data_IF_265929387742
#
_entry.id   IF_265929387742
#
_cell.length_a   1.000
_cell.length_b   1.000
_cell.length_c   1.000
_cell.angle_alpha   90.00
_cell.angle_beta   90.00
_cell.angle_gamma   90.00
#
_symmetry.space_group_name_H-M   'P 1'
#
loop_
_entity.id
_entity.type
_entity.pdbx_description
1 polymer ?
#
# COMPACT_ATOMS: atom_id res chain seq x y z
N UNK A 1 9.04 -0.04 -8.70
CA UNK A 1 7.74 0.31 -7.75
C UNK A 1 7.19 -1.58 -7.80
N UNK A 2 7.45 -2.39 -6.32
CA UNK A 2 6.76 -3.51 -6.57
C UNK A 2 7.82 -4.42 -6.46
N UNK A 3 9.16 -3.55 -6.95
CA UNK A 3 10.24 -5.01 -7.11
C UNK A 3 10.71 -5.66 -5.59
N UNK A 4 10.54 -5.11 -4.04
CA UNK A 4 10.24 -5.51 -3.36
C UNK A 4 9.42 -6.36 -2.54
N UNK A 5 8.32 -6.71 -3.69
CA UNK A 5 6.71 -7.60 -3.34
C UNK A 5 7.72 -8.93 -3.45
N UNK A 6 7.10 -9.32 -2.37
CA UNK A 6 7.35 -10.88 -2.01
C UNK A 6 5.67 -11.80 -2.09
N UNK A 7 5.03 -11.08 -2.63
CA UNK A 7 3.54 -12.01 -2.68
C UNK A 7 2.82 -12.43 -1.84
N UNK A 8 2.93 -11.88 -0.27
CA UNK A 8 2.46 -12.17 0.77
C UNK A 8 0.88 -11.73 0.65
N UNK A 9 0.15 -10.96 -0.19
CA UNK A 9 -0.90 -10.25 -0.82
C UNK A 9 -1.56 -9.47 0.78
N UNK A 10 -1.09 -8.86 1.33
CA UNK A 10 -1.60 -8.19 2.84
C UNK A 10 -2.12 -7.09 2.11
N UNK A 11 -1.03 -6.32 0.81
CA UNK A 11 -1.91 -5.10 0.32
C UNK A 11 -3.51 -5.42 0.17
N UNK A 12 -4.02 -6.77 -0.42
CA UNK A 12 -5.20 -6.64 -1.05
C UNK A 12 -6.08 -6.88 0.01
N UNK A 13 -5.38 -7.32 1.04
CA UNK A 13 -6.49 -7.97 2.27
C UNK A 13 -7.04 -6.82 2.96
N UNK A 14 -6.01 -6.35 3.25
CA UNK A 14 -6.55 -4.62 3.85
C UNK A 14 -6.48 -3.54 3.27
N UNK A 15 -7.04 -4.02 1.42
CA UNK A 15 -7.92 -2.74 1.08
C UNK A 15 -9.32 -2.91 0.56
N UNK A 16 -9.88 -1.54 1.52
CA UNK A 16 -11.76 -1.86 1.96
C UNK A 16 -12.20 -1.83 0.33
N UNK A 17 -11.05 -1.54 -0.19
CA UNK A 17 -12.34 -1.06 -1.95
C UNK A 17 -11.68 -2.07 -2.71
N UNK A 18 -10.98 -3.09 -2.70
CA UNK A 18 -10.56 -4.36 -3.59
C UNK A 18 -9.63 -3.41 -4.79
N UNK A 19 -8.90 -2.59 -4.85
CA UNK A 19 -8.95 -1.97 -6.19
C UNK A 19 -7.73 -2.49 -6.65
N UNK A 20 -7.03 -3.66 -6.41
CA UNK A 20 -6.02 -4.49 -7.12
C UNK A 20 -5.89 -5.94 -5.79
N UNK A 21 -5.63 -7.09 -6.79
CA UNK A 21 -5.12 -8.21 -6.47
C UNK A 21 -3.46 -8.33 -6.45
N UNK A 22 -2.87 -8.85 -5.57
CA UNK A 22 -1.74 -9.29 -5.65
C UNK A 22 -0.97 -9.52 -6.93
N UNK A 23 -1.36 -10.24 -7.62
CA UNK A 23 -0.59 -10.75 -9.30
C UNK A 23 -0.76 -9.25 -10.01
N UNK A 24 -1.50 -8.41 -10.09
CA UNK A 24 -2.46 -7.23 -10.76
C UNK A 24 -1.89 -5.78 -10.17
N UNK A 25 -1.15 -5.69 -8.72
CA UNK A 25 -0.89 -4.67 -7.86
C UNK A 25 -0.18 -3.21 -8.52
N UNK A 26 0.69 -4.09 -9.12
CA UNK A 26 2.01 -3.13 -10.38
C UNK A 26 1.33 -2.63 -11.32
N UNK A 27 -0.32 -3.21 -11.85
CA UNK A 27 -1.11 -2.42 -12.80
C UNK A 27 -1.91 -1.46 -12.55
N UNK A 28 -2.46 -1.65 -10.93
CA UNK A 28 -3.24 -0.96 -9.95
C UNK A 28 -4.91 -0.89 -11.13
N UNK A 29 -5.61 -1.62 -11.45
CA UNK A 29 -6.48 -1.73 -12.32
C UNK A 29 -7.44 -0.79 -12.47
N UNK A 30 -7.91 -0.88 -11.33
CA UNK A 30 -9.24 -0.16 -10.44
C UNK A 30 -8.54 1.20 -9.18
N UNK A 31 -7.52 1.90 -10.15
CA UNK A 31 -6.94 3.01 -9.75
C UNK A 31 -7.72 4.19 -9.35
N UNK A 32 -8.78 4.35 -9.92
CA UNK A 32 -9.86 5.06 -10.12
C UNK A 32 -10.84 5.09 -9.05
N UNK A 33 -10.88 3.90 -8.25
CA UNK A 33 -11.42 3.40 -7.33
C UNK A 33 -10.99 3.67 -5.61
N UNK A 34 -9.71 4.27 -5.94
CA UNK A 34 -8.61 4.56 -5.06
C UNK A 34 -8.49 5.42 -4.42
N UNK A 35 -9.63 5.53 -2.77
CA UNK A 35 -9.07 6.75 -2.01
C UNK A 35 -8.03 7.23 -1.29
N UNK A 36 -6.98 6.43 -1.76
CA UNK A 36 -5.64 6.71 -1.12
C UNK A 36 -5.76 6.93 0.32
N UNK A 37 -6.35 5.73 1.05
CA UNK A 37 -6.35 5.63 2.94
C UNK A 37 -5.04 5.54 3.03
N UNK A 38 -4.25 4.40 2.18
CA UNK A 38 -2.69 4.65 2.32
C UNK A 38 -2.73 2.98 3.16
N UNK A 39 -3.65 2.06 3.56
CA UNK A 39 -3.53 1.19 4.47
C UNK A 39 -2.61 0.13 3.53
N UNK A 40 -2.71 -0.50 2.33
CA UNK A 40 -1.77 -1.19 1.84
C UNK A 40 -0.52 -0.78 1.81
N UNK A 41 -0.01 0.59 1.61
CA UNK A 41 1.99 0.96 2.14
C UNK A 41 1.80 0.34 3.67
N UNK A 42 0.88 1.15 4.79
CA UNK A 42 1.43 0.89 5.63
C UNK A 42 1.53 -0.40 5.86
N UNK A 43 0.70 -1.42 5.42
CA UNK A 43 0.92 -3.09 6.06
C UNK A 43 1.58 -3.94 5.12
N UNK A 44 2.18 -3.95 3.93
CA UNK A 44 3.08 -3.96 3.63
C UNK A 44 4.63 -4.11 3.99
N UNK A 45 4.79 -5.48 4.33
CA UNK A 45 5.54 -5.43 4.78
C UNK A 45 7.32 -5.04 4.52
N UNK A 46 7.12 -5.14 3.24
CA UNK A 46 8.74 -4.66 2.40
C UNK A 46 8.48 -3.43 1.84
N UNK A 47 8.13 -2.71 2.23
CA UNK A 47 8.04 -1.45 1.71
C UNK A 47 7.58 -1.27 -0.30
N UNK A 48 6.79 -2.34 -0.60
CA UNK A 48 7.29 -2.42 -2.05
C UNK A 48 5.94 -1.48 -2.81
N UNK A 49 4.87 -0.71 -1.84
CA UNK A 49 4.11 0.49 -2.39
C UNK A 49 4.68 1.49 -1.92
N UNK A 50 3.97 2.53 -2.31
CA UNK A 50 4.16 4.09 -2.27
C UNK A 50 3.20 5.08 -2.81
N UNK A 51 3.14 6.43 -2.56
CA UNK A 51 2.46 6.88 -3.31
C UNK A 51 3.29 7.48 -4.43
N UNK A 52 2.43 8.59 -5.32
CA UNK A 52 3.55 9.38 -6.31
C UNK A 52 2.15 10.65 -6.75
N UNK A 53 2.86 11.86 -6.61
CA UNK A 53 1.96 12.91 -6.90
C UNK A 53 1.60 12.85 -7.86
N UNK A 54 1.11 13.93 -8.86
CA UNK A 54 0.70 14.50 -10.12
C UNK A 54 1.70 15.19 -10.23
N UNK A 55 2.98 15.49 -9.87
CA UNK A 55 3.98 16.10 -10.42
C UNK A 55 5.00 15.06 -10.76
N UNK A 56 4.96 13.76 -10.01
CA UNK A 56 5.36 13.03 -10.80
C UNK A 56 6.64 12.14 -8.93
N UNK A 57 6.16 13.30 -7.90
CA UNK A 57 6.95 13.03 -6.65
C UNK A 57 6.19 11.63 -5.61
N UNK A 58 7.21 10.83 -5.83
CA UNK A 58 7.76 9.87 -4.87
C UNK A 58 7.50 9.81 -3.50
N UNK A 59 6.54 9.07 -2.58
CA UNK A 59 6.21 9.56 -1.37
C UNK A 59 6.92 8.41 -0.84
N UNK A 60 8.02 8.53 0.17
CA UNK A 60 8.56 7.35 0.67
C UNK A 60 7.40 6.63 1.56
N UNK A 61 7.22 5.17 1.54
CA UNK A 61 6.25 4.48 2.91
C UNK A 61 7.03 4.79 4.16
N UNK A 62 7.87 4.94 4.58
CA UNK A 62 8.48 5.43 5.56
C UNK A 62 7.26 7.12 6.27
N UNK A 63 7.51 7.82 5.47
CA UNK A 63 6.50 9.30 5.70
C UNK A 63 4.91 8.91 6.21
N UNK A 64 4.66 8.05 5.32
CA UNK A 64 3.30 7.64 5.14
C UNK A 64 2.65 6.70 6.62
N UNK A 65 3.65 6.25 6.83
CA UNK A 65 3.37 5.20 7.97
C UNK A 65 3.60 5.49 9.40
N UNK A 66 4.49 6.88 9.31
CA UNK A 66 4.83 7.67 10.06
C UNK A 66 3.41 8.81 10.94
N UNK A 67 2.40 9.03 9.63
CA UNK A 67 1.11 9.89 10.26
C UNK A 67 0.13 8.74 10.19
N UNK A 68 0.48 7.61 9.34
CA UNK A 68 -0.93 6.84 8.92
C UNK A 68 -1.11 5.29 10.36
N UNK A 69 0.10 5.17 10.54
CA UNK A 69 0.50 3.89 11.47
C UNK A 69 -0.51 4.57 12.79
N UNK A 70 -0.21 5.34 13.67
CA UNK A 70 -1.13 6.19 14.18
C UNK A 70 -2.46 6.03 14.47
N UNK A 71 -3.20 6.10 13.45
CA UNK A 71 -4.42 5.73 13.03
C UNK A 71 -5.02 4.54 12.95
N UNK A 72 -3.94 3.54 12.52
CA UNK A 72 -4.35 1.88 12.32
C UNK A 72 -3.82 0.99 13.44
N UNK A 73 -3.05 1.60 14.86
CA UNK A 73 -3.05 0.97 15.82
C UNK A 73 -1.22 0.28 15.64
N UNK A 74 -1.71 -0.57 15.16
CA UNK A 74 -0.19 -1.57 14.38
C UNK A 74 -0.53 -2.17 13.47
N UNK A 75 0.77 -2.39 12.56
CA UNK A 75 0.89 -3.20 11.70
C UNK A 75 0.44 -4.87 11.95
N UNK A 76 -0.32 -5.36 11.21
CA UNK A 76 -1.04 -6.77 11.46
C UNK A 76 1.10 -7.29 11.44
N UNK A 77 1.40 -8.25 12.28
CA UNK A 77 2.60 -8.51 12.36
C UNK A 77 1.70 -10.13 11.65
N UNK A 78 2.47 -10.82 10.77
CA UNK A 78 2.06 -12.18 10.67
C UNK A 78 2.87 -12.64 11.87
N UNK A 79 2.49 -13.85 12.73
CA UNK A 79 2.80 -14.99 13.32
C UNK A 79 3.36 -15.96 12.88
#
# INVERSE_FOLDING_TARGET
MVERCVGCERCAQVCPRGVFTVADVAAQPYADRCERCGACIVQCPTDALAFVTPAGKRIPPEEIRRYKLNLMGRRMREG
#
